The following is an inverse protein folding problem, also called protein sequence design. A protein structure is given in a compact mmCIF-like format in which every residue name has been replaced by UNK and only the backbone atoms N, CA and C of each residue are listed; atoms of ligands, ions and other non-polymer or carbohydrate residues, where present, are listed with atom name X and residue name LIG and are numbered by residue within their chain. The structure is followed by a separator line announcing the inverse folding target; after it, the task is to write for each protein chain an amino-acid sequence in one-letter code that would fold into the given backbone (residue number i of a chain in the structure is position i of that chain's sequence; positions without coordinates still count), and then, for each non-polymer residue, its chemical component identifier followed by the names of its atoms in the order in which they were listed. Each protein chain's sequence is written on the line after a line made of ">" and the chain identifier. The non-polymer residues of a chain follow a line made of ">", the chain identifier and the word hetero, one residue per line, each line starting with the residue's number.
data_IF_203866196298
#
_entry.id   IF_203866196298
#
_cell.length_a   1.000
_cell.length_b   1.000
_cell.length_c   1.000
_cell.angle_alpha   90.00
_cell.angle_beta   90.00
_cell.angle_gamma   90.00
#
_symmetry.space_group_name_H-M   'P 1'
#
loop_
_entity.id
_entity.type
_entity.pdbx_description
1 polymer ?
#
# COMPACT_ATOMS: atom_id res chain seq x y z
N UNK A 1 -68.31 62.84 5.66
CA UNK A 1 -67.36 61.96 5.68
C UNK A 1 -66.72 61.87 4.58
N UNK A 2 -65.31 61.72 5.28
CA UNK A 2 -64.02 61.93 4.89
C UNK A 2 -63.30 61.02 4.88
N UNK A 3 -62.76 60.26 3.64
CA UNK A 3 -61.53 60.14 3.05
C UNK A 3 -61.08 59.35 1.81
N UNK A 4 -60.31 60.41 1.53
CA UNK A 4 -59.63 59.50 0.06
C UNK A 4 -58.34 59.11 0.31
N UNK A 5 -57.99 57.87 -0.16
CA UNK A 5 -56.80 56.65 -0.08
C UNK A 5 -56.51 56.50 -2.07
N UNK A 6 -55.80 57.12 -2.53
CA UNK A 6 -54.80 56.40 -3.81
C UNK A 6 -54.31 55.08 -3.18
N UNK A 7 -54.08 54.18 -4.28
CA UNK A 7 -52.78 54.03 -4.52
C UNK A 7 -53.31 53.30 -6.04
N UNK A 8 -52.51 52.63 -6.96
CA UNK A 8 -52.72 52.78 -8.74
C UNK A 8 -52.34 51.09 -8.53
N UNK A 9 -52.75 50.81 -9.53
CA UNK A 9 -52.35 49.86 -10.81
C UNK A 9 -51.69 48.99 -10.82
N UNK A 10 -51.46 47.44 -10.53
CA UNK A 10 -50.72 46.65 -11.22
C UNK A 10 -49.16 46.59 -11.82
N UNK A 11 -47.89 47.19 -10.47
CA UNK A 11 -47.21 46.53 -10.46
C UNK A 11 -46.39 45.32 -10.76
N UNK A 12 -46.75 44.28 -11.63
CA UNK A 12 -46.41 42.90 -12.31
C UNK A 12 -44.85 43.48 -12.27
N UNK A 13 -43.66 43.14 -11.50
CA UNK A 13 -42.86 43.03 -12.01
C UNK A 13 -42.29 42.17 -11.16
N UNK A 14 -42.25 40.71 -11.93
CA UNK A 14 -41.25 39.78 -11.95
C UNK A 14 -40.50 39.53 -10.24
N UNK A 15 -41.74 39.34 -9.50
CA UNK A 15 -40.95 38.56 -8.14
C UNK A 15 -40.22 37.24 -8.41
N UNK A 16 -39.42 37.05 -8.65
CA UNK A 16 -38.39 35.87 -8.72
C UNK A 16 -38.75 35.34 -7.29
N UNK A 17 -38.70 34.29 -7.05
CA UNK A 17 -39.27 34.12 -5.63
C UNK A 17 -38.10 33.86 -4.81
N UNK A 18 -38.18 34.28 -3.66
CA UNK A 18 -36.99 34.59 -2.64
C UNK A 18 -36.81 33.59 -1.69
N UNK A 19 -38.06 32.42 -1.71
CA UNK A 19 -38.08 31.30 -0.77
C UNK A 19 -37.19 29.98 -2.14
N UNK A 20 -36.79 30.50 -3.02
CA UNK A 20 -35.91 29.52 -3.81
C UNK A 20 -34.54 30.01 -3.28
N UNK A 21 -34.32 31.12 -3.76
CA UNK A 21 -32.75 31.35 -3.04
C UNK A 21 -32.84 31.22 -1.46
N UNK A 22 -33.47 31.35 -0.75
CA UNK A 22 -33.26 30.96 0.45
C UNK A 22 -33.14 29.11 0.76
N UNK A 23 -33.53 28.63 0.05
CA UNK A 23 -33.76 27.18 -0.22
C UNK A 23 -32.58 26.72 -0.52
N UNK A 24 -32.29 27.15 -1.38
CA UNK A 24 -30.59 27.04 -2.09
C UNK A 24 -29.57 27.17 -1.33
N UNK A 25 -29.92 28.77 -0.65
CA UNK A 25 -28.53 28.92 0.48
C UNK A 25 -28.88 28.08 2.05
N UNK A 26 -29.82 27.02 2.09
CA UNK A 26 -30.17 26.22 3.36
C UNK A 26 -29.50 25.22 2.93
N UNK A 27 -29.69 25.08 1.91
CA UNK A 27 -29.05 23.39 0.94
C UNK A 27 -27.67 23.75 1.15
N UNK A 28 -27.23 25.05 0.37
CA UNK A 28 -25.42 25.06 0.50
C UNK A 28 -24.94 25.37 2.12
N UNK A 29 -25.33 25.43 3.15
CA UNK A 29 -24.81 25.57 4.32
C UNK A 29 -25.35 24.03 4.86
N UNK A 30 -25.93 23.79 4.40
CA UNK A 30 -26.24 22.29 4.85
C UNK A 30 -25.56 21.00 4.31
N UNK A 31 -25.08 21.61 2.89
CA UNK A 31 -23.76 20.73 2.04
C UNK A 31 -22.41 21.40 2.34
N UNK A 32 -22.28 22.99 3.11
CA UNK A 32 -20.66 22.82 3.61
C UNK A 32 -20.84 22.66 4.86
N UNK A 33 -21.99 22.28 5.60
CA UNK A 33 -21.86 21.62 7.10
C UNK A 33 -21.38 20.24 6.99
N UNK A 34 -22.10 19.36 5.95
CA UNK A 34 -21.84 17.80 5.91
C UNK A 34 -20.76 17.64 5.21
N UNK A 35 -19.88 18.46 4.23
CA UNK A 35 -18.80 18.53 3.68
C UNK A 35 -17.35 18.84 5.00
N UNK A 36 -17.99 19.81 5.86
CA UNK A 36 -17.17 20.13 6.72
C UNK A 36 -16.94 18.26 8.10
N UNK A 37 -17.93 17.67 8.11
CA UNK A 37 -18.47 16.31 9.11
C UNK A 37 -17.35 15.54 8.38
N UNK A 38 -17.72 15.52 6.69
CA UNK A 38 -16.73 14.14 6.08
C UNK A 38 -15.31 14.87 6.15
N UNK A 39 -14.73 15.59 6.01
CA UNK A 39 -13.38 15.97 6.33
C UNK A 39 -13.25 15.64 7.80
N UNK A 40 -13.69 15.99 8.84
CA UNK A 40 -13.50 15.77 10.25
C UNK A 40 -13.42 14.25 10.72
N UNK A 41 -14.47 13.61 9.37
CA UNK A 41 -13.86 11.85 9.32
C UNK A 41 -13.13 11.64 9.33
N UNK A 42 -12.77 11.85 8.04
CA UNK A 42 -11.29 11.68 7.14
C UNK A 42 -9.72 11.63 7.87
N UNK A 43 -10.57 12.87 8.37
CA UNK A 43 -9.37 13.27 9.72
C UNK A 43 -8.87 12.43 10.33
N UNK A 44 -10.25 11.52 11.04
CA UNK A 44 -10.06 11.07 12.10
C UNK A 44 -9.47 9.67 11.97
N UNK A 45 -10.05 9.42 10.75
CA UNK A 45 -9.79 7.74 10.50
C UNK A 45 -8.01 7.88 9.92
N UNK A 46 -7.70 9.42 9.47
CA UNK A 46 -6.16 9.25 9.01
C UNK A 46 -5.25 9.41 10.10
N UNK A 47 -5.75 10.06 11.69
CA UNK A 47 -4.69 9.80 12.83
C UNK A 47 -4.87 8.70 13.30
N UNK A 48 -6.31 7.40 13.15
CA UNK A 48 -6.04 6.36 13.52
C UNK A 48 -5.08 5.68 13.17
N UNK A 49 -5.12 5.81 11.44
CA UNK A 49 -4.13 4.79 10.81
C UNK A 49 -2.74 4.91 10.74
N UNK A 50 -2.73 6.42 11.29
CA UNK A 50 -0.78 6.56 11.45
C UNK A 50 -1.12 5.98 12.74
N UNK A 51 -1.54 5.90 13.80
CA UNK A 51 -1.39 5.48 15.25
C UNK A 51 -1.46 3.62 15.16
N UNK A 52 -2.16 2.81 14.14
CA UNK A 52 -2.17 1.92 13.79
C UNK A 52 -0.67 1.74 13.29
N UNK A 53 -0.12 2.21 12.25
CA UNK A 53 1.30 2.37 11.65
C UNK A 53 2.39 2.15 13.42
N UNK A 54 2.25 3.27 13.37
CA UNK A 54 3.15 3.62 15.30
C UNK A 54 2.76 2.23 15.47
N UNK A 55 2.17 1.78 16.38
CA UNK A 55 1.92 0.99 17.20
C UNK A 55 2.48 -0.56 16.45
N UNK A 56 2.01 -0.80 15.02
CA UNK A 56 2.93 -2.00 14.30
C UNK A 56 4.21 -1.38 13.77
N UNK A 57 4.97 -0.75 13.80
CA UNK A 57 6.27 -0.77 14.10
C UNK A 57 6.82 -0.86 15.49
N UNK A 58 6.18 -0.41 16.22
CA UNK A 58 6.99 -0.70 17.93
C UNK A 58 6.42 -2.59 18.24
N UNK A 59 5.78 -3.34 17.47
CA UNK A 59 5.65 -4.32 17.77
C UNK A 59 6.80 -5.30 16.84
N UNK A 60 6.51 -4.71 15.22
CA UNK A 60 7.38 -5.19 14.14
C UNK A 60 8.80 -5.35 14.09
N UNK A 61 9.41 -4.09 14.66
CA UNK A 61 10.88 -3.67 15.18
C UNK A 61 11.25 -5.03 16.06
N UNK A 62 10.68 -5.51 17.23
CA UNK A 62 11.02 -6.48 17.87
C UNK A 62 10.72 -7.64 17.12
N UNK A 63 9.70 -7.73 16.52
CA UNK A 63 9.68 -9.43 15.71
C UNK A 63 10.48 -9.48 14.47
N UNK A 64 11.12 -8.42 13.61
CA UNK A 64 12.15 -8.75 12.96
C UNK A 64 13.73 -9.04 13.99
N UNK A 65 14.05 -8.00 14.56
CA UNK A 65 14.82 -8.62 15.81
C UNK A 65 15.00 -10.04 15.81
N UNK A 66 14.00 -10.61 16.23
CA UNK A 66 13.64 -11.89 16.68
C UNK A 66 13.67 -12.77 15.90
N UNK A 67 13.35 -12.48 14.11
CA UNK A 67 13.30 -13.27 13.36
C UNK A 67 14.76 -13.78 12.78
N UNK A 68 15.68 -12.17 12.65
CA UNK A 68 17.14 -12.48 12.74
C UNK A 68 17.88 -13.47 13.72
N UNK A 69 17.56 -12.92 14.75
CA UNK A 69 18.49 -14.25 15.90
C UNK A 69 17.87 -15.43 15.66
N UNK A 70 16.83 -15.70 15.60
CA UNK A 70 15.90 -17.11 14.95
C UNK A 70 16.46 -18.05 14.00
N UNK A 71 16.71 -16.86 12.56
CA UNK A 71 17.65 -17.42 11.40
C UNK A 71 18.88 -17.53 11.87
N UNK A 72 19.80 -17.23 12.50
CA UNK A 72 21.26 -17.23 13.27
C UNK A 72 21.47 -18.29 13.94
N UNK A 73 20.54 -18.72 14.85
CA UNK A 73 20.49 -19.62 15.39
C UNK A 73 19.85 -20.74 14.79
N UNK A 74 19.09 -20.73 14.38
CA UNK A 74 18.42 -21.89 13.59
C UNK A 74 19.56 -22.41 12.20
N UNK A 75 20.19 -21.33 11.55
CA UNK A 75 21.28 -21.89 10.78
C UNK A 75 22.58 -22.88 11.23
N UNK A 76 22.75 -22.03 12.97
CA UNK A 76 24.13 -22.55 13.66
C UNK A 76 23.95 -24.11 13.89
N UNK A 77 22.24 -23.85 14.73
CA UNK A 77 21.87 -24.70 15.32
C UNK A 77 21.52 -26.20 13.73
N UNK A 78 21.21 -25.94 12.93
CA UNK A 78 21.04 -26.64 11.44
C UNK A 78 22.46 -26.89 11.06
N UNK A 79 23.53 -26.63 11.29
CA UNK A 79 25.04 -26.96 11.06
C UNK A 79 25.29 -27.94 12.00
N UNK A 80 25.22 -27.72 13.21
CA UNK A 80 25.14 -28.69 14.50
C UNK A 80 24.23 -30.00 14.32
N UNK A 81 23.45 -29.97 14.13
CA UNK A 81 22.63 -31.13 13.42
C UNK A 81 23.14 -31.66 12.70
N UNK A 82 23.21 -31.65 11.58
CA UNK A 82 24.14 -32.02 10.56
C UNK A 82 25.12 -32.46 10.82
N UNK A 83 26.31 -31.90 11.62
CA UNK A 83 27.65 -32.30 11.81
C UNK A 83 27.35 -33.61 12.85
N UNK A 84 26.02 -33.65 13.99
CA UNK A 84 26.08 -34.62 14.94
C UNK A 84 25.33 -35.88 14.01
N UNK A 85 24.33 -35.76 12.83
CA UNK A 85 24.22 -36.56 12.04
C UNK A 85 24.94 -37.58 11.22
N UNK A 86 26.11 -36.66 11.16
CA UNK A 86 27.25 -37.10 10.28
C UNK A 86 28.10 -38.34 11.29
N UNK A 87 28.23 -37.65 12.34
CA UNK A 87 29.07 -37.92 13.42
C UNK A 87 27.98 -39.69 13.83
N UNK A 88 26.15 -39.29 13.74
CA UNK A 88 25.99 -40.67 14.30
C UNK A 88 25.20 -41.67 13.37
N UNK A 89 25.66 -41.51 11.71
CA UNK A 89 25.52 -42.39 11.15
C UNK A 89 27.05 -42.99 11.02
N UNK A 90 28.13 -42.27 11.19
CA UNK A 90 29.76 -43.35 11.45
C UNK A 90 29.55 -44.01 12.52
N UNK A 91 29.18 -43.38 13.97
CA UNK A 91 29.33 -44.03 15.06
C UNK A 91 28.39 -45.53 14.76
N UNK A 92 26.77 -45.18 14.52
CA UNK A 92 26.13 -46.19 14.72
C UNK A 92 25.56 -47.13 13.60
N UNK A 93 26.25 -46.71 12.65
CA UNK A 93 26.00 -47.69 11.20
C UNK A 93 27.33 -48.24 10.70
N UNK A 94 28.13 -47.29 11.14
CA UNK A 94 29.37 -47.69 10.54
C UNK A 94 29.80 -47.67 9.69
N UNK A 95 29.11 -46.13 9.02
CA UNK A 95 29.23 -46.22 7.35
C UNK A 95 30.32 -45.14 7.53
N UNK A 96 30.49 -45.55 5.85
CA UNK A 96 31.74 -44.88 5.50
C UNK A 96 31.64 -43.25 5.48
N UNK A 97 32.59 -42.90 5.84
CA UNK A 97 32.38 -41.39 6.28
C UNK A 97 32.44 -40.45 5.20
N UNK A 98 33.07 -40.85 3.82
CA UNK A 98 32.36 -40.67 2.36
C UNK A 98 30.91 -40.48 1.96
N UNK A 99 30.30 -41.69 2.65
CA UNK A 99 29.13 -42.09 2.58
C UNK A 99 28.10 -41.16 3.25
N UNK A 100 28.21 -40.77 4.41
CA UNK A 100 27.48 -39.88 5.64
C UNK A 100 27.82 -38.60 4.87
N UNK A 101 28.71 -38.07 4.45
CA UNK A 101 28.78 -36.48 4.15
C UNK A 101 28.11 -36.69 2.80
N UNK A 102 28.11 -37.25 1.96
CA UNK A 102 27.30 -37.69 0.30
C UNK A 102 25.95 -37.52 0.97
N UNK A 103 25.35 -38.09 1.53
CA UNK A 103 24.08 -38.81 2.28
C UNK A 103 23.24 -37.49 2.73
N UNK A 104 24.41 -36.86 3.97
CA UNK A 104 24.01 -35.10 4.41
C UNK A 104 23.84 -34.63 3.47
N UNK A 105 25.19 -33.54 2.88
CA UNK A 105 24.98 -33.35 1.84
C UNK A 105 23.65 -32.84 0.56
N UNK A 106 23.35 -34.44 0.31
CA UNK A 106 22.55 -34.34 -0.86
C UNK A 106 21.02 -34.26 0.11
N UNK A 107 20.62 -34.56 1.52
CA UNK A 107 19.96 -34.23 2.07
C UNK A 107 19.83 -32.26 2.29
N UNK A 108 20.75 -31.74 2.62
CA UNK A 108 20.98 -30.25 2.43
C UNK A 108 20.73 -29.89 0.64
N UNK A 109 21.25 -30.32 -0.25
CA UNK A 109 20.90 -30.12 -0.94
C UNK A 109 19.02 -29.82 -1.86
N UNK A 110 18.81 -31.16 -1.67
CA UNK A 110 17.13 -31.54 -1.66
C UNK A 110 16.62 -30.23 -0.94
N UNK A 111 16.82 -30.14 0.33
CA UNK A 111 16.26 -28.89 1.27
C UNK A 111 16.25 -27.46 0.70
N UNK A 112 17.59 -27.53 0.45
CA UNK A 112 17.49 -25.96 -0.01
C UNK A 112 17.33 -25.82 -1.48
N UNK A 113 16.91 -26.88 -2.49
CA UNK A 113 16.09 -26.51 -3.57
C UNK A 113 14.81 -26.37 -3.58
N UNK A 114 14.25 -27.31 -2.36
CA UNK A 114 12.81 -26.93 -1.95
C UNK A 114 12.38 -25.51 -1.17
N UNK A 115 13.35 -25.30 -0.71
CA UNK A 115 13.53 -23.79 0.08
C UNK A 115 13.66 -22.74 -1.08
N UNK A 116 14.47 -23.03 -2.11
CA UNK A 116 14.27 -22.17 -3.39
C UNK A 116 13.32 -22.54 -4.36
N UNK A 117 12.69 -23.59 -4.46
CA UNK A 117 11.82 -23.37 -5.09
C UNK A 117 10.14 -22.92 -4.41
N UNK A 118 10.10 -22.95 -2.88
CA UNK A 118 9.01 -22.29 -2.41
C UNK A 118 9.41 -20.60 -2.55
N UNK A 119 10.24 -20.50 -1.86
CA UNK A 119 10.48 -18.66 -2.50
C UNK A 119 10.58 -18.12 -3.68
N UNK A 120 10.79 -18.72 -5.13
CA UNK A 120 10.37 -18.75 -6.31
C UNK A 120 8.73 -18.29 -6.41
N UNK A 121 8.18 -19.56 -6.32
CA UNK A 121 6.64 -19.96 -5.77
C UNK A 121 5.93 -18.64 -5.19
N UNK A 122 6.40 -18.25 -3.94
CA UNK A 122 5.72 -16.85 -3.34
C UNK A 122 5.96 -15.97 -4.03
N UNK A 123 7.70 -15.38 -4.71
CA UNK A 123 7.78 -14.46 -6.00
C UNK A 123 6.68 -14.46 -7.40
N UNK A 124 6.19 -15.61 -7.86
CA UNK A 124 5.28 -15.93 -8.57
C UNK A 124 3.87 -15.47 -8.29
N UNK A 125 3.24 -15.66 -7.22
CA UNK A 125 2.08 -14.66 -6.81
C UNK A 125 2.30 -13.74 -5.96
N UNK A 126 3.34 -13.05 -5.95
CA UNK A 126 4.09 -11.41 -5.37
C UNK A 126 4.37 -10.69 -6.94
N UNK A 127 4.00 -11.38 -8.09
CA UNK A 127 4.64 -10.60 -9.00
C UNK A 127 3.83 -9.53 -8.87
N UNK A 128 4.22 -8.54 -8.82
CA UNK A 128 3.72 -6.89 -8.97
C UNK A 128 3.44 -6.49 -10.27
N UNK A 129 2.58 -7.30 -11.06
CA UNK A 129 1.78 -6.69 -12.60
C UNK A 129 0.94 -5.44 -11.99
N UNK A 130 0.48 -5.15 -10.58
CA UNK A 130 -0.06 -4.17 -10.76
C UNK A 130 1.30 -3.09 -10.50
N UNK A 131 2.42 -3.03 -9.85
CA UNK A 131 3.19 -2.44 -9.64
C UNK A 131 4.06 -2.18 -10.80
N UNK A 132 4.03 -2.82 -11.68
CA UNK A 132 5.15 -2.75 -13.13
C UNK A 132 4.15 -2.03 -13.95
N UNK A 133 2.89 -2.20 -13.78
CA UNK A 133 1.84 -1.37 -14.61
C UNK A 133 1.80 0.09 -13.98
N UNK A 134 1.88 0.35 -12.53
CA UNK A 134 1.92 1.65 -12.03
C UNK A 134 2.84 2.66 -12.35
N UNK A 135 3.89 1.77 -12.25
CA UNK A 135 5.24 2.13 -12.75
C UNK A 135 5.57 2.63 -13.99
N UNK A 136 4.86 1.91 -15.15
CA UNK A 136 4.69 1.97 -16.54
C UNK A 136 3.83 3.01 -16.60
N UNK A 137 2.99 3.52 -15.77
CA UNK A 137 1.93 4.55 -16.18
C UNK A 137 2.26 6.18 -15.30
N UNK A 138 3.24 5.77 -14.74
CA UNK A 138 4.12 6.84 -13.90
C UNK A 138 5.37 7.85 -14.51
N UNK A 139 5.05 7.19 -15.93
CA UNK A 139 6.09 8.29 -16.75
C UNK A 139 7.42 8.46 -17.02
N UNK A 140 8.36 7.18 -16.86
CA UNK A 140 9.81 7.24 -17.47
C UNK A 140 9.35 7.66 -19.00
N UNK A 141 8.64 8.04 -19.28
CA UNK A 141 8.97 8.28 -21.16
C UNK A 141 8.60 10.08 -20.78
N UNK A 142 9.55 10.66 -20.07
CA UNK A 142 8.93 12.42 -20.19
C UNK A 142 10.05 12.46 -20.81
N UNK A 143 10.72 12.08 -21.75
CA UNK A 143 11.88 12.39 -22.81
C UNK A 143 11.25 12.56 -23.69
N UNK A 144 10.01 12.82 -24.41
CA UNK A 144 9.22 13.09 -25.44
C UNK A 144 8.74 14.72 -25.55
N UNK A 145 9.67 15.53 -24.93
CA UNK A 145 8.96 17.26 -24.98
C UNK A 145 9.01 17.27 -26.92
N UNK A 146 8.01 17.46 -27.57
CA UNK A 146 7.98 17.69 -28.56
C UNK A 146 8.22 19.04 -28.58
N UNK A 147 9.16 19.41 -28.66
CA UNK A 147 10.12 20.97 -29.20
C UNK A 147 9.53 21.35 -30.38
N UNK A 148 8.07 22.61 -30.57
CA UNK A 148 7.67 22.73 -31.78
C UNK A 148 8.61 23.06 -32.47
N UNK A 149 8.28 22.76 -33.31
CA UNK A 149 9.23 23.37 -35.02
C UNK A 149 8.89 24.78 -35.33
N UNK A 150 9.04 25.73 -34.53
CA UNK A 150 9.63 27.19 -34.94
C UNK A 150 10.26 27.22 -36.45
N UNK A 151 9.40 26.38 -37.68
CA UNK A 151 10.18 27.16 -38.91
C UNK A 151 8.72 28.43 -39.29
N UNK A 152 9.87 29.50 -39.01
CA UNK A 152 9.02 30.61 -39.26
C UNK A 152 10.61 31.24 -40.20
N UNK A 153 10.32 31.32 -41.29
CA UNK A 153 11.24 31.64 -41.57
C UNK A 153 12.01 33.28 -42.50
N UNK A 154 12.62 33.70 -42.55
CA UNK A 154 13.52 35.00 -43.16
C UNK A 154 15.04 34.74 -43.70
N UNK A 155 15.40 35.59 -44.35
CA UNK A 155 16.35 35.10 -45.26
C UNK A 155 17.61 34.51 -45.13
#
# INVERSE_FOLDING_TARGET
>A
MQQQGQHPDAGQEKDLPPDILEAFRQVSEGSKASLASTLASVRALRTLVAADIALARSALGYSVAFTAVAVVFGAVGGLLLMSALVAALVTYFDLSWWLSLLLVGMLCLVSAAIAAWRALAYFEHTQLRATRRQLAKLGLDERKNPQPTADDGTP
#
